data_IF_553827172359
#
_entry.id   IF_553827172359
#
_cell.length_a   1.000
_cell.length_b   1.000
_cell.length_c   1.000
_cell.angle_alpha   90.00
_cell.angle_beta   90.00
_cell.angle_gamma   90.00
#
_symmetry.space_group_name_H-M   'P 1'
#
loop_
_entity.id
_entity.type
_entity.pdbx_description
1 polymer ?
#
# COMPACT_ATOMS: atom_id res chain seq x y z
N UNK A 1 -11.32 34.81 -13.31
CA UNK A 1 -12.29 34.52 -14.40
C UNK A 1 -12.78 32.80 -13.84
N UNK A 2 -14.49 32.77 -13.55
CA UNK A 2 -14.90 31.16 -13.38
C UNK A 2 -14.77 30.23 -14.74
N UNK A 3 -14.44 29.10 -14.02
CA UNK A 3 -14.09 28.16 -15.03
C UNK A 3 -12.39 28.53 -15.55
N UNK A 4 -11.99 29.29 -15.69
CA UNK A 4 -10.44 29.31 -16.15
C UNK A 4 -9.48 29.01 -15.28
N UNK A 5 -8.48 27.98 -15.59
CA UNK A 5 -7.43 27.53 -15.31
C UNK A 5 -6.24 28.72 -15.35
N UNK A 6 -6.48 29.86 -14.62
CA UNK A 6 -5.48 31.20 -14.30
C UNK A 6 -4.24 30.85 -13.96
N UNK A 7 -3.92 29.58 -12.99
CA UNK A 7 -3.48 29.50 -11.54
C UNK A 7 -2.07 28.29 -12.04
N UNK A 8 -1.39 28.38 -11.41
CA UNK A 8 -0.24 26.87 -11.22
C UNK A 8 -0.29 26.54 -9.75
N UNK A 9 -0.43 25.29 -9.27
CA UNK A 9 0.19 24.70 -8.52
C UNK A 9 1.46 24.36 -8.18
N UNK A 10 2.14 24.89 -7.63
CA UNK A 10 3.49 24.29 -6.81
C UNK A 10 3.75 23.46 -5.80
N UNK A 11 3.61 22.37 -5.89
CA UNK A 11 3.77 21.68 -4.76
C UNK A 11 5.29 20.66 -3.89
N UNK A 12 5.24 21.05 -3.12
CA UNK A 12 6.50 19.87 -2.25
C UNK A 12 5.74 18.10 -2.54
N UNK A 13 6.76 17.46 -3.00
CA UNK A 13 7.04 16.54 -2.72
C UNK A 13 7.65 15.70 -1.49
N UNK A 14 7.31 14.76 -1.06
CA UNK A 14 7.86 14.19 0.46
C UNK A 14 7.49 12.69 0.21
N UNK A 15 8.70 12.15 0.30
CA UNK A 15 8.83 10.48 0.13
C UNK A 15 9.35 10.44 1.61
N UNK A 16 9.10 8.54 1.72
CA UNK A 16 9.30 7.84 2.93
C UNK A 16 9.68 6.28 2.60
N UNK A 17 10.72 6.05 3.37
CA UNK A 17 10.54 4.64 2.63
C UNK A 17 9.82 3.68 3.93
N UNK A 18 8.78 2.52 3.18
CA UNK A 18 7.85 2.00 3.72
C UNK A 18 8.61 0.35 3.28
N UNK A 19 8.01 -0.61 4.50
CA UNK A 19 8.14 -2.06 4.61
C UNK A 19 6.73 -2.02 3.84
N UNK A 20 6.61 -3.81 3.11
CA UNK A 20 5.45 -4.09 2.44
C UNK A 20 5.29 -4.83 3.40
N UNK A 21 4.00 -5.15 4.35
CA UNK A 21 3.40 -5.65 5.15
C UNK A 21 2.38 -6.96 4.46
N UNK A 22 1.88 -6.29 3.25
CA UNK A 22 0.83 -6.88 2.55
C UNK A 22 0.53 -6.45 1.41
N UNK A 23 -0.93 -7.08 0.55
CA UNK A 23 -0.86 -6.96 -0.80
C UNK A 23 -2.63 -6.99 -0.52
N UNK A 24 -3.62 -6.42 -1.80
CA UNK A 24 -4.77 -6.36 -1.99
C UNK A 24 -4.79 -6.57 -3.35
N UNK A 25 -5.67 -7.71 -3.89
CA UNK A 25 -6.01 -8.35 -5.67
C UNK A 25 -6.83 -7.09 -5.86
N UNK A 26 -6.23 -6.48 -7.33
CA UNK A 26 -7.87 -5.58 -7.80
C UNK A 26 -9.09 -6.50 -7.48
N UNK A 27 -10.11 -5.58 -7.84
CA UNK A 27 -11.77 -6.30 -7.89
C UNK A 27 -11.96 -7.17 -9.09
N UNK A 28 -11.42 -7.02 -10.47
CA UNK A 28 -11.63 -7.64 -11.64
C UNK A 28 -10.56 -8.45 -11.93
N UNK A 29 -9.32 -8.78 -11.37
CA UNK A 29 -8.06 -9.95 -11.95
C UNK A 29 -7.74 -10.35 -10.55
N UNK A 30 -7.07 -11.07 -10.95
CA UNK A 30 -6.06 -11.87 -9.89
C UNK A 30 -4.44 -11.37 -9.96
N UNK A 31 -4.17 -9.85 -10.00
CA UNK A 31 -3.25 -9.32 -10.01
C UNK A 31 -3.34 -8.08 -9.06
N UNK A 32 -1.66 -7.42 -8.41
CA UNK A 32 -2.01 -6.89 -7.25
C UNK A 32 -2.61 -5.48 -8.04
N UNK A 33 -3.88 -4.86 -6.47
CA UNK A 33 -3.82 -3.56 -6.82
C UNK A 33 -3.71 -2.60 -6.03
N UNK A 34 -3.10 -2.83 -4.91
CA UNK A 34 -2.39 -1.94 -3.93
C UNK A 34 -1.39 -2.70 -2.88
N UNK A 35 -0.50 -2.06 -2.40
CA UNK A 35 0.36 -2.55 -1.48
C UNK A 35 0.21 -1.80 -0.22
N UNK A 36 0.30 -2.62 0.70
CA UNK A 36 0.32 -2.23 2.20
C UNK A 36 1.33 -1.79 2.68
N UNK A 37 1.61 -0.91 3.53
CA UNK A 37 2.65 -0.69 4.00
C UNK A 37 2.60 -0.06 5.56
N UNK A 38 3.96 -0.45 6.10
CA UNK A 38 4.53 -0.10 7.39
C UNK A 38 5.47 -0.09 7.85
N UNK A 39 5.63 0.62 9.02
CA UNK A 39 6.94 1.08 9.36
C UNK A 39 6.94 0.62 10.81
N UNK A 40 8.48 0.49 11.20
CA UNK A 40 8.63 0.02 12.33
C UNK A 40 8.58 1.15 13.48
N UNK A 41 7.72 0.97 14.56
CA UNK A 41 7.47 1.70 15.86
C UNK A 41 8.63 1.28 16.54
N UNK A 42 8.52 2.38 18.14
CA UNK A 42 9.57 2.18 19.08
C UNK A 42 9.78 0.90 19.85
N UNK A 43 8.76 -0.16 19.63
CA UNK A 43 9.13 -1.80 19.70
C UNK A 43 9.34 -2.30 18.98
N UNK A 44 10.10 -2.16 17.77
CA UNK A 44 10.22 -2.56 16.67
C UNK A 44 9.50 -3.63 16.17
N UNK A 45 8.07 -3.10 16.55
CA UNK A 45 6.74 -3.67 15.48
C UNK A 45 6.09 -2.95 14.48
N UNK A 46 5.83 -4.07 13.04
CA UNK A 46 5.64 -2.84 12.12
C UNK A 46 4.45 -2.91 11.85
N UNK A 47 4.11 -1.42 12.01
CA UNK A 47 2.37 -0.82 12.57
C UNK A 47 2.00 -0.53 11.15
N UNK A 48 0.76 -0.81 10.36
CA UNK A 48 -0.11 -0.41 8.97
C UNK A 48 -0.05 0.83 9.33
N UNK A 49 0.63 1.41 8.15
CA UNK A 49 0.41 3.22 7.82
C UNK A 49 -0.19 3.83 6.78
N UNK A 50 -0.36 3.06 5.95
CA UNK A 50 -1.46 3.28 4.55
C UNK A 50 -0.95 2.17 3.69
N UNK A 51 -1.82 2.61 1.90
CA UNK A 51 -1.37 1.23 1.37
C UNK A 51 -0.78 2.62 0.02
N UNK A 52 -0.60 2.61 -0.96
CA UNK A 52 -0.18 2.83 -2.20
C UNK A 52 -0.80 1.90 -3.52
N UNK A 53 -1.27 2.70 -4.76
CA UNK A 53 -2.09 1.65 -5.59
C UNK A 53 -1.80 2.26 -7.16
N UNK A 54 -0.92 3.01 -7.18
CA UNK A 54 -0.80 3.63 -8.79
C UNK A 54 0.60 2.50 -8.91
N UNK A 55 0.36 1.62 -9.45
CA UNK A 55 1.23 0.67 -9.80
C UNK A 55 0.36 0.40 -11.46
N UNK A 56 1.73 0.83 -12.25
CA UNK A 56 1.61 0.94 -13.73
C UNK A 56 0.94 -0.69 -14.40
N UNK A 57 0.47 -0.32 -15.35
CA UNK A 57 -0.11 -1.71 -15.54
C UNK A 57 0.75 -3.28 -16.23
N UNK A 58 1.62 -2.69 -16.86
CA UNK A 58 2.74 -3.27 -17.38
C UNK A 58 3.75 -4.34 -16.04
N UNK A 59 4.10 -3.19 -15.20
CA UNK A 59 4.71 -4.23 -13.91
C UNK A 59 4.36 -5.18 -12.90
N UNK A 60 2.69 -4.92 -13.33
CA UNK A 60 1.46 -5.57 -12.31
C UNK A 60 1.93 -7.38 -11.99
N UNK A 61 1.97 -7.92 -13.34
CA UNK A 61 1.92 -9.25 -13.57
C UNK A 61 3.50 -9.93 -12.67
N UNK A 62 4.73 -9.12 -13.20
CA UNK A 62 5.62 -9.50 -12.50
C UNK A 62 5.39 -9.10 -11.05
N UNK A 63 5.04 -8.12 -10.41
CA UNK A 63 5.07 -7.74 -9.25
C UNK A 63 4.33 -8.81 -8.17
N UNK A 64 3.20 -9.07 -9.16
CA UNK A 64 2.07 -10.26 -8.20
C UNK A 64 2.68 -11.16 -8.09
N UNK A 65 3.65 -11.62 -8.80
CA UNK A 65 4.13 -12.98 -8.40
C UNK A 65 5.54 -12.93 -7.88
N UNK A 66 6.20 -11.81 -7.29
CA UNK A 66 7.24 -11.86 -6.56
C UNK A 66 6.13 -11.77 -5.05
N UNK A 67 4.89 -10.90 -5.05
CA UNK A 67 4.43 -10.56 -3.91
C UNK A 67 4.36 -11.99 -3.74
N UNK A 68 3.28 -13.02 -4.66
CA UNK A 68 2.95 -14.40 -3.95
C UNK A 68 3.81 -15.79 -3.45
N UNK A 69 5.19 -15.41 -3.83
CA UNK A 69 5.92 -15.93 -3.80
C UNK A 69 6.47 -15.42 -1.78
N UNK A 70 5.98 -14.45 -1.82
CA UNK A 70 6.27 -13.64 -0.34
C UNK A 70 5.38 -13.66 0.69
N UNK A 71 4.50 -14.89 0.50
CA UNK A 71 3.16 -14.64 1.05
C UNK A 71 3.38 -15.35 2.40
N UNK A 72 3.28 -14.37 3.85
CA UNK A 72 3.60 -15.27 4.60
C UNK A 72 3.05 -14.52 5.92
N UNK A 73 1.81 -14.91 6.77
CA UNK A 73 1.42 -14.49 8.02
C UNK A 73 2.88 -13.99 8.66
N UNK A 74 2.50 -12.94 9.68
CA UNK A 74 1.59 -11.66 10.31
C UNK A 74 1.72 -10.93 9.08
N UNK A 75 2.29 -10.80 8.40
CA UNK A 75 3.04 -9.89 7.71
C UNK A 75 3.03 -8.21 8.51
N UNK A 76 1.97 -7.80 9.02
CA UNK A 76 2.21 -6.73 10.37
C UNK A 76 1.97 -7.49 11.56
N UNK A 77 2.96 -6.74 12.63
CA UNK A 77 3.10 -7.06 14.07
C UNK A 77 2.76 -6.12 15.13
N UNK A 78 2.48 -5.39 14.82
CA UNK A 78 1.89 -3.77 15.05
C UNK A 78 0.99 -3.92 14.99
N UNK A 79 -0.13 -2.70 14.44
CA UNK A 79 -0.97 -2.34 13.97
C UNK A 79 -1.26 -2.82 12.56
N UNK A 80 -2.39 -3.68 12.58
CA UNK A 80 -2.80 -4.54 11.44
C UNK A 80 -3.77 -3.48 10.41
N UNK A 81 -3.51 -3.49 9.22
CA UNK A 81 -5.09 -3.84 8.55
C UNK A 81 -6.02 -4.31 8.55
N UNK A 82 -7.31 -3.09 8.22
CA UNK A 82 -9.02 -3.78 8.59
C UNK A 82 -9.47 -2.64 9.49
N UNK A 83 -8.68 -1.76 10.30
CA UNK A 83 -9.36 -0.90 11.68
C UNK A 83 -10.46 -0.57 10.67
N UNK A 84 -11.90 -0.21 11.57
CA UNK A 84 -12.82 0.53 10.95
C UNK A 84 -12.32 2.10 10.44
N UNK A 85 -13.10 2.52 9.54
CA UNK A 85 -13.11 3.87 8.98
C UNK A 85 -13.91 4.64 8.28
N UNK A 86 -14.09 5.87 8.16
CA UNK A 86 -15.26 6.03 6.95
C UNK A 86 -15.57 6.03 5.90
N UNK A 87 -14.17 5.06 5.33
CA UNK A 87 -14.25 4.69 3.96
C UNK A 87 -13.69 3.50 4.29
N UNK A 88 -13.70 2.64 4.81
CA UNK A 88 -14.07 1.34 5.00
C UNK A 88 -15.06 0.61 4.06
N UNK A 89 -15.00 -0.36 3.40
CA UNK A 89 -16.00 -1.06 2.70
C UNK A 89 -15.68 -2.47 3.72
N UNK A 90 -16.60 -3.69 3.17
CA UNK A 90 -16.36 -5.17 3.40
C UNK A 90 -14.86 -5.44 2.52
N UNK A 91 -14.70 -4.83 1.55
CA UNK A 91 -13.66 -5.04 0.96
C UNK A 91 -12.18 -4.94 1.91
N UNK A 92 -12.19 -4.14 2.27
CA UNK A 92 -11.13 -3.49 3.05
C UNK A 92 -10.29 -4.42 4.08
N UNK A 93 -10.39 -5.48 4.29
CA UNK A 93 -10.57 -6.12 5.18
C UNK A 93 -9.82 -7.75 4.55
N UNK A 94 -9.65 -7.64 3.30
CA UNK A 94 -9.04 -8.34 2.68
C UNK A 94 -8.03 -8.49 2.15
N UNK A 95 -6.78 -9.41 2.27
CA UNK A 95 -5.57 -8.79 1.48
C UNK A 95 -4.86 -9.74 2.58
N UNK A 96 -3.44 -9.97 1.36
CA UNK A 96 -2.81 -11.13 1.79
C UNK A 96 -1.31 -10.66 2.47
N UNK A 97 -0.78 -11.45 3.74
CA UNK A 97 0.50 -10.98 4.37
C UNK A 97 1.64 -11.48 3.72
N UNK A 98 2.51 -10.49 3.59
CA UNK A 98 3.85 -10.74 2.89
C UNK A 98 4.87 -10.86 3.86
N UNK A 99 6.32 -11.32 3.98
CA UNK A 99 7.22 -11.38 4.77
C UNK A 99 7.85 -9.98 4.59
N UNK A 100 8.07 -9.29 6.07
CA UNK A 100 8.44 -7.83 5.81
C UNK A 100 10.07 -7.85 5.45
N UNK A 101 10.37 -7.92 4.13
CA UNK A 101 11.70 -8.03 3.21
C UNK A 101 11.41 -6.92 2.74
N UNK A 102 10.33 -6.38 1.93
CA UNK A 102 10.38 -5.35 0.69
C UNK A 102 10.23 -3.96 1.63
N UNK A 103 11.03 -3.10 1.00
CA UNK A 103 11.36 -1.95 1.06
C UNK A 103 11.13 -0.81 -0.24
N UNK A 104 9.45 -0.29 -0.06
CA UNK A 104 9.59 0.68 -1.34
C UNK A 104 9.48 1.92 -0.81
N UNK A 105 9.83 2.97 -2.08
CA UNK A 105 9.66 4.66 -1.19
C UNK A 105 8.48 5.03 -2.07
N UNK A 106 8.05 6.03 -0.93
CA UNK A 106 6.23 5.95 -1.68
C UNK A 106 6.26 7.90 -1.39
N UNK A 107 5.53 8.78 -2.37
CA UNK A 107 5.52 9.99 -2.25
C UNK A 107 4.20 10.47 -1.34
N UNK A 108 3.88 11.01 -0.81
CA UNK A 108 3.13 11.73 -0.58
C UNK A 108 2.87 13.53 -0.27
#
# INVERSE_FOLDING_TARGET
QPGVRAMVKVKRLRSADCVVGGFRYLSSSRQVGSLLLGLYNEAGKLDHVGFTSTIAKEDRAELTRKLEAMREPPGFTGKAPGGPSRWSTERSGEWEPVRPELVVEVRF
#
